data_IF_882874899213
#
_entry.id   IF_882874899213
#
_cell.length_a   1.000
_cell.length_b   1.000
_cell.length_c   1.000
_cell.angle_alpha   90.00
_cell.angle_beta   90.00
_cell.angle_gamma   90.00
#
_symmetry.space_group_name_H-M   'P 1'
#
loop_
_entity.id
_entity.type
_entity.pdbx_description
1 polymer ?
#
# COMPACT_ATOMS: atom_id res chain seq x y z
N UNK A 1 -9.98 7.04 -16.43
CA UNK A 1 -10.01 7.43 -15.26
C UNK A 1 -10.24 6.95 -14.31
N UNK A 2 -8.93 6.24 -13.35
CA UNK A 2 -9.21 5.42 -12.56
C UNK A 2 -10.12 5.48 -11.29
N UNK A 3 -11.00 4.45 -10.75
CA UNK A 3 -12.10 4.58 -9.67
C UNK A 3 -11.67 4.35 -8.42
N UNK A 4 -12.15 5.33 -7.67
CA UNK A 4 -11.28 5.32 -6.19
C UNK A 4 -12.47 6.03 -5.44
N UNK A 5 -12.21 5.37 -4.27
CA UNK A 5 -13.74 5.41 -2.90
C UNK A 5 -12.41 5.86 -1.93
N UNK A 6 -13.01 7.14 -1.05
CA UNK A 6 -12.49 7.63 0.04
C UNK A 6 -12.63 6.92 1.46
N UNK A 7 -11.80 6.19 2.28
CA UNK A 7 -12.27 4.92 3.41
C UNK A 7 -13.60 4.63 3.40
N UNK A 8 -13.80 3.51 2.36
CA UNK A 8 -15.24 2.93 2.37
C UNK A 8 -15.40 1.80 3.24
N UNK A 9 -14.38 0.98 3.76
CA UNK A 9 -14.41 0.52 4.87
C UNK A 9 -13.33 0.69 5.87
N UNK A 10 -13.95 0.11 7.13
CA UNK A 10 -13.47 -0.20 8.75
C UNK A 10 -12.90 -1.68 8.97
N UNK A 11 -11.81 -1.73 9.44
CA UNK A 11 -11.27 -3.39 9.69
C UNK A 11 -10.94 -2.80 11.87
N UNK A 12 -12.13 -4.07 12.32
CA UNK A 12 -11.69 -4.07 13.70
C UNK A 12 -10.38 -4.79 13.60
N UNK A 13 -8.97 -4.30 14.28
CA UNK A 13 -7.86 -5.12 14.13
C UNK A 13 -7.57 -5.00 15.62
N UNK A 14 -8.26 -4.99 17.17
CA UNK A 14 -7.38 -5.14 17.60
C UNK A 14 -8.74 -5.30 19.17
N UNK A 15 -9.23 -6.26 19.75
CA UNK A 15 -10.13 -6.39 20.80
C UNK A 15 -10.06 -6.18 22.14
N UNK A 16 -10.65 -5.73 22.93
CA UNK A 16 -10.31 -5.81 24.72
C UNK A 16 -10.77 -7.43 25.12
N UNK A 17 -10.87 -7.52 26.91
CA UNK A 17 -11.18 -8.33 27.04
C UNK A 17 -12.59 -8.95 27.51
N UNK A 18 -13.50 -7.91 26.90
CA UNK A 18 -14.54 -8.22 26.50
C UNK A 18 -15.68 -8.49 25.35
N UNK A 19 -14.66 -8.59 24.10
CA UNK A 19 -14.48 -9.05 22.71
C UNK A 19 -15.18 -7.26 22.11
N UNK A 20 -15.06 -6.28 22.96
CA UNK A 20 -15.02 -4.81 21.98
C UNK A 20 -13.97 -4.94 21.50
N UNK A 21 -14.00 -3.76 20.00
CA UNK A 21 -13.11 -3.51 19.29
C UNK A 21 -12.30 -2.40 19.88
N UNK A 22 -10.99 -2.37 20.63
CA UNK A 22 -9.89 -1.50 20.80
C UNK A 22 -9.41 -1.10 20.20
N UNK A 23 -9.36 -1.13 18.81
CA UNK A 23 -8.29 -0.50 17.59
C UNK A 23 -8.83 -0.80 16.51
N UNK A 24 -9.27 0.25 15.49
CA UNK A 24 -10.26 0.12 13.90
C UNK A 24 -8.80 0.86 13.67
N UNK A 25 -9.00 0.37 12.15
CA UNK A 25 -8.08 1.11 11.11
C UNK A 25 -8.97 1.08 9.49
N UNK A 26 -9.07 2.36 9.09
CA UNK A 26 -9.48 2.47 7.71
C UNK A 26 -8.59 3.28 6.87
N UNK A 27 -8.30 2.09 6.30
CA UNK A 27 -7.64 2.40 5.05
C UNK A 27 -7.94 3.73 4.18
N UNK A 28 -6.91 5.02 3.57
CA UNK A 28 -7.56 6.32 3.10
C UNK A 28 -8.35 6.21 1.79
N UNK A 29 -8.03 4.97 0.98
CA UNK A 29 -8.57 4.86 -0.26
C UNK A 29 -8.85 3.37 -0.46
N UNK A 30 -9.61 3.08 -1.32
CA UNK A 30 -9.79 1.65 -2.30
C UNK A 30 -10.01 1.96 -3.54
N UNK A 31 -9.27 0.76 -4.48
CA UNK A 31 -9.11 0.80 -5.91
C UNK A 31 -9.55 -0.43 -6.02
N UNK A 32 -11.28 -0.40 -6.35
CA UNK A 32 -12.12 -1.05 -6.99
C UNK A 32 -11.21 -2.23 -8.18
N UNK A 33 -10.91 -1.59 -8.86
CA UNK A 33 -10.65 -2.32 -10.12
C UNK A 33 -9.43 -3.23 -9.79
N UNK A 34 -8.70 -2.63 -8.97
CA UNK A 34 -7.48 -3.63 -8.20
C UNK A 34 -7.73 -4.16 -7.06
N UNK A 35 -8.60 -4.09 -6.44
CA UNK A 35 -9.00 -4.85 -5.25
C UNK A 35 -8.19 -4.62 -4.12
N UNK A 36 -7.93 -3.39 -4.08
CA UNK A 36 -6.67 -2.90 -3.15
C UNK A 36 -6.74 -1.63 -2.53
N UNK A 37 -6.57 -1.75 -1.15
CA UNK A 37 -6.55 -0.15 -0.15
C UNK A 37 -5.38 -0.14 -0.12
N UNK A 38 -5.69 1.20 -0.20
CA UNK A 38 -4.48 2.57 0.02
C UNK A 38 -3.95 3.34 1.08
N UNK A 39 -3.35 3.24 2.04
CA UNK A 39 -2.64 3.93 2.98
C UNK A 39 -1.69 4.95 2.79
N UNK A 40 -2.17 6.32 2.75
CA UNK A 40 -1.12 7.60 2.65
C UNK A 40 -0.47 7.46 3.54
N UNK A 41 0.69 7.84 3.43
CA UNK A 41 2.16 8.50 4.68
C UNK A 41 2.49 9.42 4.22
N UNK A 42 2.88 10.45 4.96
CA UNK A 42 4.21 11.46 5.01
C UNK A 42 5.31 11.01 5.71
N UNK A 43 6.46 11.75 5.01
CA UNK A 43 7.60 10.88 5.56
C UNK A 43 8.04 11.08 7.03
N UNK A 44 7.34 11.34 7.90
CA UNK A 44 7.70 11.31 9.49
C UNK A 44 7.58 9.85 9.90
N UNK A 45 8.31 9.50 10.26
CA UNK A 45 8.97 7.73 10.70
C UNK A 45 8.12 7.51 11.99
N UNK A 46 8.09 8.46 12.64
CA UNK A 46 7.36 7.75 13.51
C UNK A 46 5.97 7.35 13.51
N UNK A 47 5.09 8.14 12.55
CA UNK A 47 4.05 7.85 11.99
C UNK A 47 4.06 6.92 11.44
N UNK A 48 4.83 6.88 10.36
CA UNK A 48 5.19 5.62 9.25
C UNK A 48 4.96 4.00 10.11
N UNK A 49 6.18 3.90 11.19
CA UNK A 49 5.79 2.39 12.11
C UNK A 49 4.35 2.16 12.51
N UNK A 50 3.49 3.05 13.08
CA UNK A 50 2.38 2.63 13.63
C UNK A 50 1.64 2.33 12.50
N UNK A 51 1.56 3.23 11.38
CA UNK A 51 0.88 2.33 10.19
C UNK A 51 0.86 1.18 9.64
N UNK A 52 2.23 0.92 9.67
CA UNK A 52 2.65 -0.42 8.83
C UNK A 52 2.46 -1.21 10.14
N UNK A 53 2.48 -0.90 11.42
CA UNK A 53 1.82 -1.83 12.35
C UNK A 53 0.83 -2.42 12.24
N UNK A 54 -0.33 -1.39 12.23
CA UNK A 54 -1.82 -1.68 11.91
C UNK A 54 -1.93 -2.26 10.32
N UNK A 55 -1.00 -1.91 9.18
CA UNK A 55 -1.54 -2.87 8.00
C UNK A 55 -0.53 -4.09 8.14
N UNK A 56 0.35 -4.15 8.90
CA UNK A 56 0.73 -6.17 9.31
C UNK A 56 -0.49 -6.36 9.98
N UNK A 57 -1.31 -5.91 10.96
CA UNK A 57 -2.11 -6.33 11.47
C UNK A 57 -3.21 -7.21 10.67
N UNK A 58 -3.66 -5.83 9.67
CA UNK A 58 -4.75 -6.40 9.33
C UNK A 58 -4.41 -7.29 8.06
N UNK A 59 -3.37 -7.48 7.45
CA UNK A 59 -3.14 -8.28 6.82
C UNK A 59 -3.00 -9.88 7.32
N UNK A 60 -2.80 -10.01 8.74
CA UNK A 60 -2.96 -10.82 9.79
C UNK A 60 -4.22 -11.69 9.93
N UNK A 61 -5.02 -10.77 10.04
CA UNK A 61 -6.66 -10.76 10.48
C UNK A 61 -7.10 -10.94 9.34
N UNK A 62 -7.08 -10.17 8.04
CA UNK A 62 -8.35 -10.43 6.87
C UNK A 62 -7.07 -10.53 5.67
N UNK A 63 -6.49 -12.04 5.79
CA UNK A 63 -5.41 -12.59 4.61
C UNK A 63 -5.94 -11.74 2.95
N UNK A 64 -6.85 -12.06 2.88
CA UNK A 64 -7.68 -11.16 1.35
C UNK A 64 -7.92 -9.83 1.13
N UNK A 65 -7.66 -9.28 2.06
CA UNK A 65 -7.58 -8.02 1.84
C UNK A 65 -6.24 -7.71 1.55
N UNK A 66 -5.85 -6.85 0.86
CA UNK A 66 -4.95 -6.57 -0.26
C UNK A 66 -4.37 -4.82 0.37
N UNK A 67 -3.30 -4.49 1.30
CA UNK A 67 -3.38 -3.56 1.48
C UNK A 67 -2.17 -2.55 1.73
N UNK A 68 -1.46 -1.54 1.15
CA UNK A 68 -0.42 -0.80 0.69
C UNK A 68 -0.33 0.68 1.39
N UNK A 69 1.07 0.83 1.69
CA UNK A 69 1.62 1.75 2.36
C UNK A 69 2.07 2.83 1.25
N UNK A 70 1.21 3.85 0.48
CA UNK A 70 1.85 5.03 -0.16
C UNK A 70 3.07 5.87 0.36
N UNK A 71 3.91 6.08 0.17
CA UNK A 71 5.15 7.25 0.29
C UNK A 71 4.77 8.52 0.04
N UNK A 72 4.80 9.52 -0.37
CA UNK A 72 5.05 10.79 -0.68
C UNK A 72 5.88 10.51 -1.83
N UNK A 73 7.16 10.15 -1.20
CA UNK A 73 8.14 9.84 -2.10
C UNK A 73 7.81 8.62 -3.43
N UNK A 74 7.19 7.59 -3.46
CA UNK A 74 6.63 6.92 -4.27
C UNK A 74 5.86 7.76 -5.51
N UNK A 75 4.87 8.75 -4.92
CA UNK A 75 4.12 9.16 -5.66
C UNK A 75 5.06 10.40 -6.69
N UNK A 76 5.96 11.15 -5.96
CA UNK A 76 6.73 12.20 -6.96
C UNK A 76 7.46 11.28 -8.28
N UNK A 77 8.38 9.86 -7.65
CA UNK A 77 8.67 8.74 -8.39
C UNK A 77 7.76 8.48 -9.35
N UNK A 78 5.97 8.19 -9.38
CA UNK A 78 6.06 7.92 -10.62
C UNK A 78 5.50 9.08 -10.86
N UNK A 79 5.18 10.09 -10.75
CA UNK A 79 5.02 11.37 -11.34
C UNK A 79 6.48 11.91 -12.61
N UNK A 80 7.40 11.48 -11.87
CA UNK A 80 8.91 11.61 -12.66
C UNK A 80 8.88 10.36 -13.57
N UNK A 81 8.21 9.34 -13.55
CA UNK A 81 8.65 8.15 -14.44
C UNK A 81 7.69 8.24 -15.61
N UNK A 82 6.36 8.80 -15.34
CA UNK A 82 5.48 9.24 -16.25
C UNK A 82 5.26 10.57 -17.21
N UNK A 83 6.73 10.96 -17.06
CA UNK A 83 6.87 12.15 -17.48
C UNK A 83 5.73 13.74 -17.11
N UNK A 84 5.23 13.10 -15.87
CA UNK A 84 3.98 14.26 -15.22
C UNK A 84 4.58 15.23 -14.72
N UNK A 85 6.28 14.83 -14.05
CA UNK A 85 6.51 15.84 -13.26
C UNK A 85 8.17 15.70 -13.62
N UNK A 86 9.44 17.19 -13.29
CA UNK A 86 10.28 17.43 -13.52
C UNK A 86 11.06 16.61 -11.97
N UNK A 87 12.41 16.06 -12.29
CA UNK A 87 12.99 15.51 -11.51
C UNK A 87 14.03 16.94 -10.64
N UNK A 88 13.06 17.08 -9.60
CA UNK A 88 14.19 18.53 -8.45
C UNK A 88 15.80 18.02 -8.87
N UNK A 89 16.67 18.95 -8.80
CA UNK A 89 17.87 18.28 -8.49
C UNK A 89 18.28 18.82 -6.83
N UNK A 90 18.39 17.25 -6.59
CA UNK A 90 18.09 16.77 -5.16
C UNK A 90 17.69 14.77 -5.16
N UNK A 91 17.17 14.35 -6.22
CA UNK A 91 16.84 13.12 -6.70
C UNK A 91 17.75 12.49 -6.71
N UNK A 92 18.72 11.68 -5.60
CA UNK A 92 19.78 10.57 -5.84
C UNK A 92 19.01 9.82 -6.05
N UNK A 93 18.99 9.38 -7.67
CA UNK A 93 18.14 8.17 -8.34
C UNK A 93 18.90 7.00 -8.43
N UNK A 94 20.24 6.93 -7.69
CA UNK A 94 21.23 6.08 -7.12
C UNK A 94 21.32 5.24 -6.20
N UNK A 95 20.33 5.36 -5.03
CA UNK A 95 20.70 5.09 -3.72
C UNK A 95 19.50 4.26 -3.22
N UNK A 96 18.42 4.27 -3.71
CA UNK A 96 17.51 3.10 -3.11
C UNK A 96 17.33 1.73 -3.84
N UNK A 97 18.20 1.10 -4.08
CA UNK A 97 18.12 -0.57 -4.47
C UNK A 97 17.42 -0.84 -3.16
N UNK A 98 16.56 -1.01 -2.67
CA UNK A 98 15.65 -1.11 -1.78
C UNK A 98 14.77 -1.89 -1.53
N UNK A 99 13.82 -2.60 -2.23
CA UNK A 99 12.61 -3.13 -1.52
C UNK A 99 11.33 -1.98 -1.97
N UNK A 100 11.39 -1.83 -3.63
CA UNK A 100 9.77 -1.86 -4.05
C UNK A 100 10.20 -2.76 -5.62
N UNK A 101 9.97 -4.24 -5.13
CA UNK A 101 10.53 -4.81 -6.34
C UNK A 101 9.21 -4.97 -7.32
N UNK A 102 9.34 -3.82 -8.15
CA UNK A 102 7.92 -3.89 -9.15
C UNK A 102 8.11 -4.91 -10.48
N UNK A 103 9.65 -5.17 -10.00
CA UNK A 103 9.72 -6.19 -11.51
C UNK A 103 9.45 -7.82 -11.37
N UNK A 104 9.60 -8.36 -9.59
CA UNK A 104 8.71 -9.35 -8.57
C UNK A 104 7.23 -9.42 -9.37
N UNK A 105 6.60 -7.83 -9.27
CA UNK A 105 5.77 -8.03 -9.27
C UNK A 105 4.77 -8.37 -11.19
N UNK A 106 5.83 -7.86 -12.15
CA UNK A 106 5.54 -8.28 -13.67
C UNK A 106 5.97 -9.98 -13.89
N UNK A 107 7.31 -11.00 -12.95
CA UNK A 107 7.11 -12.05 -13.49
C UNK A 107 6.24 -12.96 -12.42
N UNK A 108 5.34 -12.27 -11.94
CA UNK A 108 4.88 -13.35 -11.21
C UNK A 108 3.09 -13.20 -12.09
N UNK A 109 3.23 -12.77 -12.90
CA UNK A 109 1.58 -12.73 -13.68
C UNK A 109 1.93 -13.75 -14.77
N UNK A 110 3.73 -14.50 -14.84
CA UNK A 110 3.75 -15.29 -16.05
C UNK A 110 3.85 -16.96 -15.67
N UNK A 111 3.26 -16.97 -14.20
CA UNK A 111 3.56 -18.27 -13.81
C UNK A 111 2.02 -18.99 -12.86
N UNK A 112 0.91 -18.10 -13.55
CA UNK A 112 -0.21 -18.56 -13.38
C UNK A 112 -1.06 -19.36 -14.68
N UNK A 113 -0.03 -19.93 -15.46
CA UNK A 113 -0.86 -20.93 -16.59
C UNK A 113 -0.69 -22.13 -17.01
N UNK A 114 -0.62 -22.62 -16.18
CA UNK A 114 0.29 -24.49 -16.18
C UNK A 114 -0.25 -24.99 -15.24
N UNK A 115 -1.77 -25.35 -15.07
CA UNK A 115 -2.83 -26.45 -14.34
C UNK A 115 -3.60 -26.60 -15.01
N UNK A 116 -4.13 -26.26 -15.95
CA UNK A 116 -5.30 -26.58 -16.83
C UNK A 116 -5.04 -27.30 -18.06
N UNK A 117 -4.95 -28.50 -18.40
CA UNK A 117 -5.10 -29.07 -19.91
C UNK A 117 -4.21 -30.33 -19.91
#
# INVERSE_FOLDING_TARGET
>A
MIEWRYEPTTFDIEWDRQGNPAQRFSPDFYLPEFDLYIEITTLNQKLVTKKNRKVRRLTSLYPDVRCRILYQRDYLNLLIKYGLEEPSQGSSLEKLDGKLDLDLWAERRSFGSALAG
#
